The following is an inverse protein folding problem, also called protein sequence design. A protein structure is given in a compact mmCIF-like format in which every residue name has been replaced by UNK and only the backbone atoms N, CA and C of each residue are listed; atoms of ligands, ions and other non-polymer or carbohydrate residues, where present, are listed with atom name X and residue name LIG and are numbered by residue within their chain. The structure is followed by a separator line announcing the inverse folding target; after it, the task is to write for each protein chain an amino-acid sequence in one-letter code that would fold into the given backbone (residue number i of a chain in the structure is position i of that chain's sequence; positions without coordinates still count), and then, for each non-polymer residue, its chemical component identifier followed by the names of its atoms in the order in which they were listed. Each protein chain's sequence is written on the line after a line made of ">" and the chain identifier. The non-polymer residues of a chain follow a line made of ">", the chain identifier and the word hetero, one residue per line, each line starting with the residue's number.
data_IF_301688349597
#
_entry.id   IF_301688349597
#
_cell.length_a   1.000
_cell.length_b   1.000
_cell.length_c   1.000
_cell.angle_alpha   90.00
_cell.angle_beta   90.00
_cell.angle_gamma   90.00
#
_symmetry.space_group_name_H-M   'P 1'
#
loop_
_entity.id
_entity.type
_entity.pdbx_description
1 polymer ?
#
# COMPACT_ATOMS: atom_id res chain seq x y z
N UNK A 1 2.91 12.38 28.19
CA UNK A 1 1.73 11.68 27.71
C UNK A 1 1.19 11.18 26.28
N UNK A 2 1.62 10.57 25.77
CA UNK A 2 1.26 10.33 24.36
C UNK A 2 -0.50 10.77 24.55
N UNK A 3 -0.89 11.71 23.80
CA UNK A 3 -2.18 12.12 23.25
C UNK A 3 -3.06 11.04 22.42
N UNK A 4 -1.99 10.04 21.30
CA UNK A 4 -2.68 9.07 20.36
C UNK A 4 -1.88 8.22 20.79
N UNK A 5 -2.05 7.46 21.72
CA UNK A 5 -0.84 5.84 21.15
C UNK A 5 -1.74 5.15 20.15
N UNK A 6 -2.84 4.94 20.11
CA UNK A 6 -2.68 4.12 19.09
C UNK A 6 -2.87 4.12 17.59
N UNK A 7 -2.61 5.67 17.22
CA UNK A 7 -1.86 5.97 15.83
C UNK A 7 -0.42 5.11 15.17
N UNK A 8 0.76 5.11 16.36
CA UNK A 8 1.72 4.71 15.90
C UNK A 8 1.44 2.55 15.85
N UNK A 9 0.29 2.81 17.09
CA UNK A 9 0.06 1.06 17.13
C UNK A 9 -0.69 0.59 15.94
N UNK A 10 -1.62 1.17 15.23
CA UNK A 10 -2.23 1.23 14.15
C UNK A 10 -1.22 1.11 12.85
N UNK A 11 -0.47 2.14 12.42
CA UNK A 11 0.45 2.12 11.55
C UNK A 11 1.72 1.12 11.67
N UNK A 12 2.13 0.38 12.15
CA UNK A 12 2.77 -0.66 12.27
C UNK A 12 2.27 -1.59 12.74
N UNK A 13 0.91 -1.95 13.17
CA UNK A 13 -0.06 -2.84 13.04
C UNK A 13 0.04 -3.84 11.57
N UNK A 14 -0.85 -2.42 10.85
CA UNK A 14 -0.90 -2.17 9.49
C UNK A 14 0.16 -2.72 8.47
N UNK A 15 1.51 -2.02 9.05
CA UNK A 15 2.61 -2.53 7.94
C UNK A 15 2.55 -3.92 8.50
N UNK A 16 2.99 -4.73 9.35
CA UNK A 16 2.97 -6.20 9.52
C UNK A 16 2.29 -6.81 8.66
N UNK A 17 0.60 -6.33 9.13
CA UNK A 17 -0.49 -7.30 8.10
C UNK A 17 -0.05 -7.28 6.86
N UNK A 18 0.60 -5.99 6.29
CA UNK A 18 1.15 -5.76 4.43
C UNK A 18 1.69 -6.75 4.27
N UNK A 19 2.37 -7.23 5.17
CA UNK A 19 3.74 -8.17 4.49
C UNK A 19 3.41 -9.64 4.61
N UNK A 20 2.71 -10.13 5.43
CA UNK A 20 2.11 -11.51 5.51
C UNK A 20 1.60 -11.86 4.31
N UNK A 21 1.00 -11.55 3.24
CA UNK A 21 0.97 -10.86 2.12
C UNK A 21 2.58 -11.65 0.49
N UNK A 22 2.93 -11.08 1.42
CA UNK A 22 4.28 -11.03 0.34
C UNK A 22 5.63 -12.30 -0.14
N UNK A 23 5.23 -13.05 0.54
CA UNK A 23 6.36 -14.52 0.13
C UNK A 23 5.47 -15.23 -1.15
N UNK A 24 4.09 -15.03 -1.26
CA UNK A 24 3.39 -15.99 -2.12
C UNK A 24 3.41 -15.05 -3.18
N UNK A 25 2.51 -13.79 -3.24
CA UNK A 25 2.73 -12.64 -4.50
C UNK A 25 4.21 -12.78 -5.11
N UNK A 26 5.34 -12.84 -4.16
CA UNK A 26 6.70 -12.81 -4.45
C UNK A 26 7.32 -13.86 -5.74
N UNK A 27 6.61 -15.17 -5.08
CA UNK A 27 6.70 -16.74 -5.65
C UNK A 27 5.85 -16.58 -7.42
N UNK A 28 4.83 -15.94 -7.04
CA UNK A 28 3.96 -15.88 -8.14
C UNK A 28 4.46 -14.40 -9.15
N UNK A 29 5.81 -13.09 -8.61
CA UNK A 29 6.28 -12.45 -9.49
C UNK A 29 5.24 -11.75 -10.15
N UNK A 30 4.44 -11.88 -9.28
CA UNK A 30 2.92 -10.28 -9.18
C UNK A 30 3.70 -8.94 -9.26
N UNK A 31 4.44 -7.89 -10.65
CA UNK A 31 4.99 -6.96 -10.01
C UNK A 31 4.13 -6.02 -9.52
N UNK A 32 2.69 -6.17 -9.92
CA UNK A 32 1.72 -4.94 -9.42
C UNK A 32 0.95 -4.87 -8.24
N UNK A 33 1.34 -6.23 -7.62
CA UNK A 33 0.67 -6.59 -6.02
C UNK A 33 1.77 -6.36 -5.37
N UNK A 34 3.30 -7.08 -5.61
CA UNK A 34 4.28 -6.78 -4.93
C UNK A 34 4.71 -5.25 -4.96
N UNK A 35 4.73 -4.40 -5.71
CA UNK A 35 4.58 -2.82 -5.71
C UNK A 35 3.23 -2.24 -4.90
N UNK A 36 2.38 -2.64 -4.58
CA UNK A 36 1.47 -2.45 -4.06
C UNK A 36 1.73 -2.03 -2.10
N UNK A 37 1.98 -3.91 -2.09
CA UNK A 37 2.40 -3.54 -1.06
C UNK A 37 3.93 -2.94 0.04
N UNK A 38 4.49 -2.83 -1.80
CA UNK A 38 5.87 -2.10 -1.07
C UNK A 38 5.53 -0.75 -0.44
N UNK A 39 4.15 0.07 -1.26
CA UNK A 39 3.73 1.47 -1.06
C UNK A 39 3.16 1.62 0.08
N UNK A 40 2.54 0.40 0.15
CA UNK A 40 1.44 0.87 1.79
C UNK A 40 2.43 0.22 2.81
N UNK A 41 3.22 -0.54 2.49
CA UNK A 41 4.07 -0.88 3.43
C UNK A 41 5.16 0.53 4.16
N UNK A 42 5.84 0.84 3.01
CA UNK A 42 6.56 2.33 3.27
C UNK A 42 5.41 3.24 3.78
N UNK A 43 4.06 3.93 3.39
CA UNK A 43 3.51 4.63 4.32
C UNK A 43 2.82 4.33 5.08
N UNK A 44 2.95 2.83 5.83
CA UNK A 44 2.62 2.52 7.10
C UNK A 44 3.63 3.19 8.02
N UNK A 45 4.92 2.53 7.38
CA UNK A 45 6.14 2.67 8.73
C UNK A 45 6.55 4.53 8.53
N UNK A 46 6.01 5.16 7.54
CA UNK A 46 6.63 7.06 7.52
C UNK A 46 5.18 7.36 8.91
N UNK A 47 4.02 6.56 8.44
CA UNK A 47 2.92 7.32 9.45
C UNK A 47 2.98 6.78 10.77
N UNK A 48 3.81 5.76 11.28
CA UNK A 48 4.00 5.40 12.83
C UNK A 48 4.78 5.82 13.32
N UNK A 49 6.17 6.17 12.51
CA UNK A 49 7.39 7.43 12.63
C UNK A 49 7.01 8.57 12.81
N UNK A 50 6.09 8.75 12.19
CA UNK A 50 5.85 10.64 11.81
C UNK A 50 5.09 10.60 13.55
N UNK A 51 3.64 9.80 13.42
CA UNK A 51 3.06 9.89 14.97
C UNK A 51 3.94 9.88 16.08
N UNK A 52 4.96 9.19 16.49
CA UNK A 52 6.04 8.86 17.26
C UNK A 52 6.70 10.38 17.49
N UNK A 53 7.73 10.71 16.35
CA UNK A 53 8.47 11.94 16.86
C UNK A 53 7.37 13.10 17.03
N UNK A 54 6.28 13.28 16.43
CA UNK A 54 5.61 14.61 16.59
C UNK A 54 4.52 14.61 17.81
N UNK A 55 4.48 13.40 18.48
CA UNK A 55 3.60 12.73 19.32
C UNK A 55 3.00 14.37 20.23
N UNK A 56 3.47 15.12 20.65
CA UNK A 56 3.52 16.87 21.57
C UNK A 56 4.02 17.59 21.16
N UNK A 57 4.65 17.66 20.24
CA UNK A 57 4.87 18.82 19.66
C UNK A 57 5.15 18.52 17.67
N UNK A 58 5.15 20.21 17.38
CA UNK A 58 5.17 20.41 16.59
C UNK A 58 6.32 20.98 15.40
N UNK A 59 7.56 21.09 16.40
CA UNK A 59 8.47 21.55 15.87
C UNK A 59 9.58 20.57 14.85
N UNK A 60 10.49 21.25 14.08
CA UNK A 60 11.35 20.95 13.02
C UNK A 60 12.75 20.48 13.73
N UNK A 61 12.33 18.61 14.06
CA UNK A 61 13.18 17.67 14.62
C UNK A 61 14.06 17.41 13.86
N UNK A 62 13.79 16.78 12.22
CA UNK A 62 14.17 15.77 11.77
C UNK A 62 13.48 16.27 10.26
N UNK A 63 14.02 17.51 9.63
CA UNK A 63 13.79 18.13 7.87
C UNK A 63 14.03 16.89 7.17
N UNK A 64 15.40 16.53 7.28
CA UNK A 64 15.64 15.54 5.81
C UNK A 64 14.60 14.46 5.97
N UNK A 65 14.29 13.67 6.99
CA UNK A 65 12.74 13.03 6.77
C UNK A 65 11.79 13.06 6.36
N UNK A 66 11.18 14.48 6.69
CA UNK A 66 9.86 15.32 6.23
C UNK A 66 9.97 15.36 4.63
N UNK A 67 11.34 16.00 4.00
CA UNK A 67 12.18 16.36 2.60
C UNK A 67 11.02 14.91 1.63
N UNK A 68 11.97 13.41 2.55
CA UNK A 68 12.03 12.28 1.74
C UNK A 68 10.41 11.99 1.63
N UNK A 69 10.07 11.95 3.47
CA UNK A 69 8.35 11.23 3.44
C UNK A 69 7.50 11.87 2.80
N UNK A 70 7.29 13.31 2.73
CA UNK A 70 6.36 13.99 2.09
C UNK A 70 6.30 13.67 0.77
N UNK A 71 7.48 13.63 -0.30
CA UNK A 71 7.46 13.19 -2.04
C UNK A 71 6.64 11.58 -1.60
N UNK A 72 7.55 10.70 -1.11
CA UNK A 72 7.22 8.86 -0.86
C UNK A 72 5.71 9.26 -0.88
N UNK A 73 4.65 10.13 0.42
CA UNK A 73 3.50 10.01 0.63
C UNK A 73 2.77 10.26 -1.20
N UNK A 74 2.98 11.56 -1.60
CA UNK A 74 2.52 12.21 -2.80
C UNK A 74 3.03 10.57 -3.87
N UNK A 75 3.98 10.12 -3.47
CA UNK A 75 4.03 9.39 -4.87
C UNK A 75 2.94 8.36 -4.47
N UNK A 76 2.93 7.75 -3.33
CA UNK A 76 1.74 6.63 -3.01
C UNK A 76 0.38 7.22 -3.62
N UNK A 77 -0.33 8.19 -3.56
CA UNK A 77 -1.34 8.84 -3.97
C UNK A 77 -1.93 8.18 -5.41
N UNK A 78 -0.21 8.14 -6.23
CA UNK A 78 -0.62 7.64 -7.81
C UNK A 78 -0.49 6.34 -7.66
N UNK A 79 0.53 5.62 -6.70
CA UNK A 79 0.91 4.62 -6.96
C UNK A 79 -0.05 3.55 -6.80
N UNK A 80 -0.35 3.77 -5.49
CA UNK A 80 -1.50 2.86 -5.33
C UNK A 80 -2.61 2.27 -6.74
N UNK A 81 -3.53 4.04 -7.38
CA UNK A 81 -4.58 3.54 -8.37
C UNK A 81 -3.57 2.54 -9.41
N UNK A 82 -2.06 3.33 -9.90
CA UNK A 82 -1.03 2.94 -10.60
C UNK A 82 -1.10 0.95 -10.53
N UNK A 83 -1.16 0.96 -9.57
CA UNK A 83 -0.94 -0.69 -9.09
C UNK A 83 -2.18 -1.79 -9.26
N UNK A 84 -3.35 -1.02 -8.73
CA UNK A 84 -4.48 -1.65 -8.95
C UNK A 84 -4.67 -1.71 -10.64
N UNK A 85 -4.42 -0.83 -11.46
CA UNK A 85 -5.02 -0.51 -12.99
C UNK A 85 -4.44 -2.00 -13.50
N UNK A 86 -2.53 -1.91 -13.11
CA UNK A 86 -1.85 -2.79 -13.78
C UNK A 86 -2.42 -4.10 -13.26
N UNK A 87 -2.55 -4.30 -11.77
CA UNK A 87 -3.56 -5.61 -11.55
C UNK A 87 -4.62 -5.90 -12.57
N UNK A 88 -5.67 -5.18 -12.88
CA UNK A 88 -7.32 -5.20 -13.47
C UNK A 88 -6.86 -5.92 -15.04
N UNK A 89 -5.88 -4.68 -15.47
CA UNK A 89 -5.57 -5.07 -16.84
C UNK A 89 -4.90 -6.28 -16.81
N UNK A 90 -4.06 -7.18 -15.96
CA UNK A 90 -3.35 -8.50 -15.91
C UNK A 90 -4.64 -9.06 -15.92
N UNK A 91 -6.11 -9.26 -15.01
CA UNK A 91 -7.26 -9.90 -14.98
C UNK A 91 -7.44 -9.93 -15.77
N UNK A 92 -8.10 -9.02 -16.53
CA UNK A 92 -8.83 -8.59 -17.82
C UNK A 92 -8.20 -9.52 -18.94
N UNK A 93 -6.64 -9.58 -19.33
CA UNK A 93 -5.92 -10.17 -20.11
C UNK A 93 -5.76 -11.65 -20.22
N UNK A 94 -5.83 -12.16 -18.59
CA UNK A 94 -6.57 -13.54 -18.64
C UNK A 94 -8.05 -14.01 -18.67
N UNK A 95 -8.68 -13.27 -18.73
CA UNK A 95 -10.31 -13.58 -18.78
C UNK A 95 -10.44 -13.21 -20.52
N UNK A 96 -9.69 -12.72 -20.81
CA UNK A 96 -9.82 -12.28 -22.50
C UNK A 96 -9.45 -13.61 -23.25
N UNK A 97 -10.67 -14.12 -24.33
CA UNK A 97 -9.53 -14.79 -25.24
C UNK A 97 -8.05 -14.50 -25.89
N UNK A 98 -7.68 -13.52 -25.95
CA UNK A 98 -6.23 -13.37 -26.52
C UNK A 98 -5.51 -14.10 -25.62
N UNK A 99 -5.55 -14.30 -24.43
CA UNK A 99 -4.87 -15.00 -23.50
C UNK A 99 -3.71 -16.57 -24.52
N UNK A 100 -4.55 -17.56 -24.98
CA UNK A 100 -4.32 -18.56 -25.37
C UNK A 100 -3.03 -18.32 -26.39
N UNK A 101 -2.47 -16.90 -26.72
CA UNK A 101 -1.61 -16.88 -28.06
C UNK A 101 -0.53 -16.29 -27.52
N UNK A 102 -0.35 -15.93 -25.90
CA UNK A 102 0.58 -15.08 -25.37
C UNK A 102 2.08 -15.57 -25.35
N UNK A 103 3.29 -15.28 -25.87
CA UNK A 103 4.43 -15.27 -25.90
C UNK A 103 5.18 -14.74 -24.96
N UNK A 104 6.08 -15.72 -24.39
CA UNK A 104 7.43 -15.10 -23.02
C UNK A 104 7.80 -13.95 -23.74
N UNK A 105 7.99 -13.29 -24.56
CA UNK A 105 8.44 -11.70 -24.51
C UNK A 105 7.74 -11.31 -24.31
N UNK A 106 5.97 -11.41 -24.68
CA UNK A 106 5.27 -10.75 -24.58
C UNK A 106 4.51 -10.36 -22.60
N UNK A 107 5.15 -11.34 -22.08
CA UNK A 107 5.07 -11.46 -20.51
C UNK A 107 6.08 -10.79 -20.09
N UNK A 108 7.12 -10.80 -20.59
CA UNK A 108 8.44 -9.88 -19.92
C UNK A 108 8.10 -8.16 -20.13
N UNK A 109 8.17 -8.15 -21.34
CA UNK A 109 7.82 -6.62 -21.62
C UNK A 109 6.48 -6.01 -21.11
N UNK A 110 5.28 -6.55 -20.24
CA UNK A 110 4.52 -6.72 -20.10
C UNK A 110 4.92 -5.95 -18.36
N UNK A 111 5.69 -7.09 -17.78
CA UNK A 111 6.58 -6.98 -16.50
C UNK A 111 7.09 -5.36 -16.70
N UNK A 112 8.40 -5.05 -17.76
CA UNK A 112 8.73 -3.59 -17.50
C UNK A 112 7.62 -2.44 -17.40
N UNK A 113 6.75 -2.94 -18.22
CA UNK A 113 4.99 -2.01 -18.40
C UNK A 113 4.83 -1.85 -16.89
N UNK A 114 4.78 -2.77 -16.22
CA UNK A 114 4.11 -3.09 -14.88
C UNK A 114 4.65 -2.17 -13.85
N UNK A 115 5.89 -2.75 -13.94
CA UNK A 115 7.26 -1.75 -13.28
C UNK A 115 7.28 -0.21 -13.50
N UNK A 116 7.51 0.13 -14.42
CA UNK A 116 7.35 1.69 -15.04
C UNK A 116 6.14 2.07 -14.53
N UNK A 117 4.74 1.85 -14.57
CA UNK A 117 3.44 2.11 -13.94
C UNK A 117 3.63 2.73 -12.30
N UNK A 118 4.02 1.63 -11.98
CA UNK A 118 4.26 0.99 -10.41
C UNK A 118 5.36 1.92 -9.72
N UNK A 119 6.31 2.67 -10.43
CA UNK A 119 7.26 3.00 -10.04
C UNK A 119 7.94 4.46 -10.62
N UNK A 120 8.14 4.22 -12.15
CA UNK A 120 8.02 5.20 -12.79
C UNK A 120 7.10 6.15 -12.81
N UNK A 121 5.93 6.06 -12.83
CA UNK A 121 5.20 7.00 -13.07
C UNK A 121 4.82 7.58 -11.89
N UNK A 122 5.08 7.54 -10.55
CA UNK A 122 5.26 7.86 -9.23
C UNK A 122 6.38 8.51 -8.73
N UNK A 123 7.09 8.67 -9.82
CA UNK A 123 8.62 9.05 -9.69
C UNK A 123 8.15 10.36 -10.14
N UNK A 124 8.27 10.48 -11.51
CA UNK A 124 7.51 11.40 -12.41
C UNK A 124 6.48 12.26 -11.43
N UNK A 125 5.58 12.04 -11.20
CA UNK A 125 4.36 12.61 -10.56
C UNK A 125 4.84 13.26 -9.10
N UNK A 126 6.06 12.90 -8.17
CA UNK A 126 6.71 13.21 -6.86
C UNK A 126 7.42 14.23 -7.82
N UNK A 127 8.07 14.08 -8.56
CA UNK A 127 8.74 15.68 -9.41
C UNK A 127 7.91 16.53 -9.84
N UNK A 128 6.77 15.86 -10.46
CA UNK A 128 5.82 16.99 -10.67
C UNK A 128 5.31 17.98 -9.89
N UNK A 129 4.97 17.18 -8.41
CA UNK A 129 4.78 17.97 -7.13
C UNK A 129 4.90 19.51 -7.09
N UNK A 130 6.62 19.74 -7.51
CA UNK A 130 7.54 20.55 -6.89
C UNK A 130 6.43 21.97 -8.09
N UNK A 131 6.02 21.93 -8.90
CA UNK A 131 5.39 22.74 -9.57
C UNK A 131 4.36 23.71 -8.68
N UNK A 132 3.69 23.17 -7.75
CA UNK A 132 2.55 23.32 -7.12
C UNK A 132 2.63 22.85 -6.15
N UNK A 133 3.78 23.08 -5.09
CA UNK A 133 3.91 23.26 -3.73
C UNK A 133 4.19 24.93 -3.90
N UNK A 134 3.59 24.69 -2.74
CA UNK A 134 3.90 26.45 -2.04
C UNK A 134 5.22 26.58 -1.03
N UNK A 135 5.79 25.79 -0.38
CA UNK A 135 6.39 26.00 0.69
C UNK A 135 6.89 24.46 1.00
N UNK A 136 8.10 24.24 1.84
CA UNK A 136 8.79 22.49 1.72
C UNK A 136 7.98 21.63 2.30
N UNK A 137 7.65 21.39 3.09
CA UNK A 137 6.23 20.69 4.30
C UNK A 137 5.83 21.60 5.26
N UNK A 138 4.88 20.85 5.96
CA UNK A 138 3.85 21.20 6.93
C UNK A 138 4.26 20.09 7.94
N UNK A 139 3.90 20.18 8.81
CA UNK A 139 4.57 19.44 10.53
C UNK A 139 2.89 19.79 11.37
N UNK A 140 2.48 18.85 11.46
CA UNK A 140 0.60 18.75 12.18
C UNK A 140 1.02 18.15 12.95
N UNK A 141 1.13 18.91 14.70
CA UNK A 141 1.63 17.81 16.01
C UNK A 141 0.70 16.62 16.13
N UNK A 142 0.90 15.42 16.44
CA UNK A 142 0.64 13.96 16.47
C UNK A 142 0.41 13.65 15.57
N UNK A 143 0.19 14.03 14.42
CA UNK A 143 0.16 13.13 13.27
C UNK A 143 1.55 13.27 12.13
N UNK A 144 2.47 14.56 12.40
CA UNK A 144 4.17 14.59 11.70
C UNK A 144 3.59 15.19 10.55
N UNK A 145 4.46 14.94 9.54
CA UNK A 145 5.02 15.59 8.59
C UNK A 145 4.16 15.23 7.35
N UNK A 146 3.34 16.13 6.49
CA UNK A 146 2.68 16.28 5.35
C UNK A 146 3.13 17.50 4.31
N UNK A 147 2.98 16.80 3.01
CA UNK A 147 3.28 17.56 1.60
C UNK A 147 2.20 18.74 1.68
N UNK A 148 3.10 19.96 1.66
CA UNK A 148 2.85 20.96 1.27
C UNK A 148 1.72 21.49 -0.06
N UNK A 149 0.46 21.78 -0.64
CA UNK A 149 0.42 21.78 -1.45
C UNK A 149 -0.49 23.35 -2.14
N UNK A 150 0.10 23.98 -2.88
CA UNK A 150 -0.66 25.22 -3.66
C UNK A 150 -1.70 25.44 -3.70
N UNK A 151 -3.27 25.33 -3.47
CA UNK A 151 -4.09 25.30 -3.91
C UNK A 151 -4.77 25.74 -5.22
N UNK A 152 -4.65 25.51 -6.45
CA UNK A 152 -4.81 26.03 -7.75
C UNK A 152 -5.22 25.35 -8.19
N UNK A 153 -5.75 26.15 -9.70
CA UNK A 153 -6.04 24.99 -10.80
C UNK A 153 -4.69 24.18 -11.38
N UNK A 154 -3.76 24.47 -11.34
CA UNK A 154 -2.52 23.71 -11.49
C UNK A 154 -2.42 22.51 -10.42
N UNK A 155 -2.70 22.64 -9.23
CA UNK A 155 -2.52 21.34 -8.48
C UNK A 155 -3.31 20.56 -8.75
N UNK A 156 -5.11 20.74 -8.93
CA UNK A 156 -5.71 20.17 -8.93
C UNK A 156 -5.44 19.21 -10.63
N UNK A 157 -5.02 19.73 -11.30
CA UNK A 157 -4.58 18.98 -12.93
C UNK A 157 -3.51 18.48 -12.71
N UNK A 158 -2.14 18.43 -12.01
CA UNK A 158 -1.42 17.90 -11.72
C UNK A 158 -1.22 16.92 -10.85
N UNK A 159 -2.19 17.14 -9.85
CA UNK A 159 -2.12 16.08 -8.45
C UNK A 159 -2.99 15.54 -8.31
N UNK A 160 -4.44 15.84 -8.39
CA UNK A 160 -5.74 15.73 -8.01
C UNK A 160 -6.28 14.47 -9.42
N UNK A 161 -6.13 15.17 -10.52
CA UNK A 161 -6.62 14.57 -11.95
C UNK A 161 -5.95 12.99 -12.51
N UNK A 162 -4.50 13.33 -12.12
CA UNK A 162 -3.95 11.82 -12.52
C UNK A 162 -3.98 10.77 -11.90
N UNK A 163 -4.75 11.18 -10.46
CA UNK A 163 -5.00 9.59 -9.71
C UNK A 163 -6.53 9.43 -9.89
N UNK A 164 -6.89 10.34 -10.31
CA UNK A 164 -8.66 10.08 -10.41
C UNK A 164 -8.87 9.04 -11.60
N UNK A 165 -8.15 9.47 -12.75
CA UNK A 165 -7.88 9.06 -14.21
C UNK A 165 -7.74 7.33 -13.99
N UNK A 166 -6.61 7.46 -13.16
CA UNK A 166 -6.19 5.92 -13.34
C UNK A 166 -7.42 5.42 -12.33
N UNK A 167 -7.73 5.72 -10.71
CA UNK A 167 -9.06 4.82 -10.80
C UNK A 167 -10.23 4.54 -12.08
N UNK A 168 -10.66 5.43 -12.39
CA UNK A 168 -11.77 5.53 -13.24
C UNK A 168 -11.08 4.72 -14.76
N UNK A 169 -9.64 4.58 -14.73
CA UNK A 169 -9.72 3.80 -16.11
C UNK A 169 -9.53 1.46 -14.78
N UNK A 170 -9.07 1.90 -14.24
CA UNK A 170 -8.90 0.98 -13.22
C UNK A 170 -10.81 0.31 -13.19
N UNK A 171 -11.44 1.22 -12.88
CA UNK A 171 -12.35 0.34 -12.95
C UNK A 171 -13.64 0.17 -13.69
N UNK A 172 -13.01 0.89 -15.01
CA UNK A 172 -13.38 0.68 -16.47
C UNK A 172 -12.50 -1.13 -16.81
N UNK A 173 -11.76 -1.09 -16.35
CA UNK A 173 -10.79 -2.74 -16.86
C UNK A 173 -11.42 -3.56 -15.97
N UNK A 174 -11.96 -3.41 -14.78
CA UNK A 174 -12.35 -4.35 -13.69
C UNK A 174 -13.90 -4.86 -14.35
N UNK A 175 -14.53 -4.03 -15.16
CA UNK A 175 -15.76 -3.81 -15.39
C UNK A 175 -15.66 -4.94 -16.78
N UNK A 176 -14.96 -4.53 -17.55
CA UNK A 176 -14.43 -5.38 -18.42
C UNK A 176 -14.03 -6.97 -18.48
N UNK A 177 -13.25 -7.03 -17.44
CA UNK A 177 -12.94 -8.59 -16.49
C UNK A 177 -14.15 -9.36 -16.60
N UNK A 178 -15.06 -8.72 -15.41
CA UNK A 178 -15.94 -9.48 -15.43
C UNK A 178 -17.16 -9.81 -15.90
N UNK A 179 -17.05 -8.61 -17.26
CA UNK A 179 -17.94 -9.03 -18.25
C UNK A 179 -17.15 -10.29 -19.55
N UNK A 180 -16.29 -10.27 -19.40
CA UNK A 180 -15.65 -11.11 -19.92
C UNK A 180 -15.85 -12.61 -19.12
N UNK A 181 -15.72 -12.92 -17.91
CA UNK A 181 -16.49 -13.93 -17.16
C UNK A 181 -17.05 -14.40 -17.08
N UNK A 182 -18.65 -12.92 -17.36
CA UNK A 182 -19.58 -13.60 -16.83
C UNK A 182 -20.12 -14.61 -18.59
N UNK A 183 -19.56 -13.33 -19.44
CA UNK A 183 -19.92 -14.24 -20.89
C UNK A 183 -19.20 -15.48 -20.84
N UNK A 184 -18.78 -16.03 -20.23
CA UNK A 184 -17.83 -17.21 -20.57
C UNK A 184 -17.51 -18.51 -19.40
N UNK A 185 -18.72 -17.85 -18.39
CA UNK A 185 -18.53 -18.82 -17.12
C UNK A 185 -18.37 -20.31 -17.06
N UNK A 186 -19.27 -21.11 -18.40
CA UNK A 186 -19.08 -22.44 -18.31
C UNK A 186 -17.61 -22.75 -19.09
N UNK A 187 -16.94 -21.84 -19.55
CA UNK A 187 -15.10 -22.20 -20.36
C UNK A 187 -14.46 -21.63 -19.55
N UNK A 188 -14.89 -20.94 -18.50
CA UNK A 188 -13.60 -20.39 -17.66
C UNK A 188 -12.63 -21.00 -16.42
N UNK A 189 -13.29 -21.60 -16.29
CA UNK A 189 -12.55 -22.78 -15.36
C UNK A 189 -11.21 -23.17 -16.22
N UNK A 190 -11.29 -23.95 -17.26
CA UNK A 190 -10.27 -23.95 -18.15
C UNK A 190 -9.76 -22.93 -18.84
N UNK A 191 -9.92 -21.72 -18.63
CA UNK A 191 -9.10 -21.15 -19.37
C UNK A 191 -8.64 -20.10 -18.44
N UNK A 192 -8.61 -20.36 -17.33
CA UNK A 192 -7.90 -19.49 -16.35
C UNK A 192 -6.42 -20.28 -16.54
N UNK A 193 -5.28 -19.10 -16.91
CA UNK A 193 -3.97 -19.79 -16.93
C UNK A 193 -3.34 -20.13 -15.40
N UNK A 194 -4.04 -21.53 -15.10
CA UNK A 194 -3.23 -22.00 -14.02
C UNK A 194 -3.75 -21.58 -12.38
N UNK A 195 -4.91 -20.21 -12.74
CA UNK A 195 -5.60 -19.43 -11.41
C UNK A 195 -6.43 -20.55 -11.14
N UNK A 196 -6.89 -19.95 -10.17
CA UNK A 196 -8.02 -20.53 -9.43
C UNK A 196 -8.89 -19.20 -9.49
N UNK A 197 -10.24 -19.54 -10.07
CA UNK A 197 -11.49 -18.67 -9.73
C UNK A 197 -11.90 -17.92 -8.57
N UNK A 198 -11.60 -18.45 -7.22
CA UNK A 198 -11.62 -17.64 -5.89
C UNK A 198 -10.36 -16.80 -5.61
N UNK A 199 -9.15 -16.98 -6.44
CA UNK A 199 -8.50 -16.12 -6.13
C UNK A 199 -7.91 -14.88 -7.30
N UNK A 200 -9.21 -15.43 -8.79
CA UNK A 200 -9.08 -14.45 -9.57
C UNK A 200 -10.28 -13.08 -8.92
N UNK A 201 -11.32 -13.75 -8.22
CA UNK A 201 -12.27 -12.62 -8.18
C UNK A 201 -11.50 -12.14 -6.57
N UNK A 202 -10.98 -12.49 -5.86
CA UNK A 202 -10.30 -11.99 -4.42
C UNK A 202 -9.17 -10.95 -5.22
N UNK A 203 -8.48 -10.86 -6.11
CA UNK A 203 -7.42 -10.06 -6.59
C UNK A 203 -8.55 -9.11 -7.38
N UNK A 204 -9.59 -9.23 -7.98
CA UNK A 204 -10.49 -7.95 -8.29
C UNK A 204 -11.08 -7.16 -7.50
N UNK A 205 -11.78 -8.08 -6.56
CA UNK A 205 -12.46 -7.23 -5.47
C UNK A 205 -11.95 -6.70 -4.51
N UNK A 206 -10.66 -6.84 -4.25
CA UNK A 206 -9.78 -6.05 -3.87
C UNK A 206 -8.54 -4.70 -4.64
N UNK A 207 -9.37 -4.82 -6.08
CA UNK A 207 -8.42 -3.84 -6.50
C UNK A 207 -10.15 -2.69 -6.73
N UNK A 208 -10.95 -3.34 -6.62
CA UNK A 208 -12.20 -2.07 -7.12
C UNK A 208 -12.14 -1.72 -5.23
N UNK A 209 -11.82 -2.62 -4.46
CA UNK A 209 -12.52 -1.89 -2.63
C UNK A 209 -11.42 -1.10 -2.74
N UNK A 210 -10.09 -0.88 -3.08
CA UNK A 210 -9.13 -0.03 -2.63
C UNK A 210 -9.31 1.41 -3.40
N UNK A 211 -9.86 0.83 -5.24
CA UNK A 211 -10.14 1.95 -5.58
C UNK A 211 -11.35 2.71 -5.37
N UNK A 212 -12.68 2.18 -4.66
CA UNK A 212 -13.43 2.65 -3.98
C UNK A 212 -12.77 3.65 -2.25
N UNK A 213 -12.17 2.90 -1.84
CA UNK A 213 -11.50 3.73 -0.85
C UNK A 213 -11.11 4.80 -1.56
N UNK A 214 -10.14 4.51 -2.21
CA UNK A 214 -8.82 6.02 -2.57
C UNK A 214 -10.21 6.48 -3.20
N UNK A 215 -11.18 7.08 -4.12
CA UNK A 215 -11.48 7.30 -4.79
C UNK A 215 -12.71 8.49 -3.87
N UNK A 216 -12.82 7.76 -2.76
CA UNK A 216 -13.51 8.25 -1.55
C UNK A 216 -12.95 9.36 -1.02
N UNK A 217 -11.46 8.90 -0.84
CA UNK A 217 -10.38 9.93 0.03
C UNK A 217 -9.80 10.97 -0.49
N UNK A 218 -9.85 10.56 -1.76
CA UNK A 218 -9.25 12.13 -2.92
C UNK A 218 -10.48 12.85 -2.79
N UNK A 219 -11.29 12.36 -3.08
CA UNK A 219 -12.54 13.07 -3.30
C UNK A 219 -13.37 14.55 -2.07
N UNK A 220 -12.86 13.48 -1.21
CA UNK A 220 -13.12 14.12 0.32
C UNK A 220 -11.61 15.12 0.77
N UNK A 221 -10.83 15.07 0.15
CA UNK A 221 -9.48 15.34 0.45
C UNK A 221 -9.51 16.73 0.00
N UNK A 222 -9.93 17.20 -1.75
CA UNK A 222 -10.32 17.94 -2.72
C UNK A 222 -11.38 18.90 -2.48
N UNK A 223 -12.71 18.06 -1.67
CA UNK A 223 -13.40 18.95 -1.69
C UNK A 223 -13.13 19.68 -0.22
N UNK A 224 -12.32 18.93 0.71
CA UNK A 224 -11.39 19.89 2.12
C UNK A 224 -10.53 20.79 1.90
N UNK A 225 -9.39 21.00 0.27
CA UNK A 225 -8.65 21.95 -0.10
C UNK A 225 -9.21 22.72 -1.39
N UNK A 226 -10.16 22.44 -1.83
CA UNK A 226 -11.10 23.57 -2.65
C UNK A 226 -12.26 24.10 -2.04
N UNK A 227 -13.08 23.92 -1.58
CA UNK A 227 -14.24 24.26 -0.60
C UNK A 227 -13.96 26.11 -0.63
N UNK A 228 -12.81 26.99 -0.28
CA UNK A 228 -12.65 28.51 -0.29
C UNK A 228 -12.34 28.29 -1.17
N UNK A 229 -11.74 28.37 -2.40
CA UNK A 229 -11.84 28.95 -3.60
C UNK A 229 -10.44 28.15 -3.66
N UNK A 230 -9.99 28.74 -4.97
CA UNK A 230 -8.79 28.46 -5.98
C UNK A 230 -7.98 29.69 -5.75
N UNK A 231 -6.54 29.83 -5.17
CA UNK A 231 -5.28 30.83 -5.46
C UNK A 231 -4.77 30.88 -7.00
N UNK A 232 -4.86 32.10 -8.07
CA UNK A 232 -4.20 32.30 -9.04
C UNK A 232 -2.61 31.68 -8.94
N UNK A 233 -2.60 30.81 -9.79
CA UNK A 233 -1.29 30.15 -9.88
C UNK A 233 -0.90 31.38 -11.19
N UNK A 234 -0.09 31.96 -10.83
CA UNK A 234 0.75 33.27 -11.53
C UNK A 234 2.09 33.04 -11.87
N UNK A 235 2.72 33.27 -11.62
CA UNK A 235 4.05 32.73 -11.61
C UNK A 235 4.71 32.12 -10.84
N UNK A 236 5.91 31.46 -11.33
CA UNK A 236 7.18 30.29 -10.53
C UNK A 236 7.64 30.99 -9.51
N UNK A 237 7.71 32.64 -9.53
CA UNK A 237 8.48 32.94 -8.39
C UNK A 237 7.38 33.40 -7.50
N UNK A 238 6.05 33.62 -7.47
CA UNK A 238 5.42 34.26 -6.79
C UNK A 238 4.71 32.94 -5.73
N UNK A 239 4.31 31.69 -6.33
CA UNK A 239 4.14 30.15 -5.61
C UNK A 239 5.65 29.64 -5.14
N UNK A 240 6.72 30.25 -5.75
CA UNK A 240 8.21 29.72 -4.83
C UNK A 240 8.62 30.21 -3.96
N UNK A 241 8.61 31.58 -3.29
CA UNK A 241 8.57 33.08 -2.77
C UNK A 241 9.28 33.00 -1.57
N UNK A 242 8.75 31.80 -1.00
CA UNK A 242 8.91 31.40 0.82
C UNK A 242 9.28 30.23 0.88
N UNK A 243 9.87 29.33 -0.23
CA UNK A 243 9.88 27.69 -0.26
C UNK A 243 10.40 27.07 1.13
N UNK A 244 11.45 27.62 1.58
CA UNK A 244 12.16 27.08 2.33
C UNK A 244 11.00 26.38 4.08
N UNK A 245 10.39 27.57 4.09
CA UNK A 245 9.19 27.69 5.49
C UNK A 245 8.93 26.55 5.50
N UNK A 246 8.96 25.77 6.45
CA UNK A 246 8.01 24.79 7.34
C UNK A 246 6.42 25.08 8.15
N UNK A 247 5.67 25.04 7.58
CA UNK A 247 4.45 25.18 8.25
C UNK A 247 4.23 24.35 9.25
N UNK A 248 3.94 24.50 10.80
CA UNK A 248 3.88 24.28 12.36
C UNK A 248 2.74 24.19 12.70
N UNK A 249 1.75 23.41 12.93
CA UNK A 249 0.58 23.48 13.21
C UNK A 249 0.57 22.60 14.56
N UNK A 250 0.40 23.53 15.53
CA UNK A 250 0.34 22.67 16.92
C UNK A 250 -1.43 22.09 16.85
N UNK A 251 -1.54 21.31 17.68
CA UNK A 251 -2.72 20.61 17.93
C UNK A 251 -3.49 21.16 18.64
N UNK A 252 -3.70 22.09 19.64
CA UNK A 252 -4.23 22.72 20.87
C UNK A 252 -4.95 23.92 19.75
N UNK A 253 -4.04 24.52 18.86
CA UNK A 253 -4.70 25.79 18.14
C UNK A 253 -5.49 25.39 16.84
N UNK A 254 -5.53 24.41 16.55
CA UNK A 254 -6.42 23.49 15.30
C UNK A 254 -7.82 23.57 15.75
N UNK A 255 -8.78 24.04 15.09
CA UNK A 255 -10.50 23.59 15.38
C UNK A 255 -10.70 22.21 15.86
N UNK A 256 -11.19 21.70 16.54
CA UNK A 256 -12.61 21.07 16.54
C UNK A 256 -12.14 20.17 15.56
N UNK A 257 -13.01 20.38 14.82
CA UNK A 257 -13.39 20.18 13.51
C UNK A 257 -12.27 19.59 12.63
N UNK A 258 -11.47 19.88 12.48
CA UNK A 258 -9.99 20.33 11.64
C UNK A 258 -9.40 19.12 12.30
N UNK A 259 -9.05 18.95 13.54
CA UNK A 259 -8.56 17.48 14.60
C UNK A 259 -8.97 16.24 13.94
N UNK A 260 -11.04 16.36 14.22
CA UNK A 260 -10.91 15.44 13.38
C UNK A 260 -11.30 14.81 11.80
N UNK A 261 -11.19 15.64 11.22
CA UNK A 261 -10.69 15.22 10.01
C UNK A 261 -9.65 14.82 10.21
N UNK A 262 -8.77 15.43 10.10
CA UNK A 262 -6.64 14.79 9.76
C UNK A 262 -7.07 13.69 10.84
N UNK A 263 -7.63 13.55 11.85
CA UNK A 263 -7.42 12.05 12.46
C UNK A 263 -7.96 11.05 11.72
N UNK A 264 -9.47 11.38 11.23
CA UNK A 264 -10.12 10.76 10.20
C UNK A 264 -9.03 10.36 8.57
N UNK A 265 -8.53 11.36 8.33
CA UNK A 265 -8.17 10.59 7.07
C UNK A 265 -6.54 10.06 6.91
N UNK A 266 -6.12 10.32 8.45
CA UNK A 266 -4.65 9.66 8.94
C UNK A 266 -5.29 8.44 8.86
N UNK A 267 -6.49 7.56 8.68
CA UNK A 267 -6.79 5.95 9.22
C UNK A 267 -6.93 5.68 7.91
N UNK A 268 -6.37 6.51 7.10
CA UNK A 268 -6.75 5.92 5.21
C UNK A 268 -5.93 4.75 4.75
N UNK A 269 -4.61 4.93 5.07
CA UNK A 269 -3.08 4.59 4.79
C UNK A 269 -3.44 3.10 5.63
N UNK A 270 -3.99 2.82 6.95
CA UNK A 270 -4.27 1.87 7.63
C UNK A 270 -5.16 0.82 7.56
N UNK A 271 -6.32 1.81 6.91
CA UNK A 271 -7.35 1.20 6.15
C UNK A 271 -7.45 0.16 5.01
N UNK A 272 -6.85 0.78 4.16
CA UNK A 272 -6.46 0.44 3.27
C UNK A 272 -5.19 -0.85 3.24
N UNK A 273 -4.76 -0.72 3.86
CA UNK A 273 -3.69 -2.00 4.35
C UNK A 273 -4.52 -3.00 5.05
N UNK A 274 -5.30 -2.63 5.60
CA UNK A 274 -6.48 -3.54 6.51
C UNK A 274 -7.36 -4.26 5.08
N UNK A 275 -7.80 -3.68 4.25
CA UNK A 275 -8.55 -4.31 2.97
C UNK A 275 -8.05 -4.94 2.50
N UNK A 276 -6.21 -4.71 1.83
CA UNK A 276 -5.51 -5.72 1.20
C UNK A 276 -5.40 -6.85 1.61
N UNK A 277 -4.79 -6.93 3.41
CA UNK A 277 -4.89 -7.89 4.56
C UNK A 277 -6.31 -9.01 4.39
N UNK A 278 -7.32 -8.25 4.44
CA UNK A 278 -8.16 -8.85 4.29
C UNK A 278 -9.03 -9.64 2.98
N UNK A 279 -8.44 -9.39 2.25
CA UNK A 279 -8.89 -10.14 0.82
C UNK A 279 -7.43 -11.06 0.83
N UNK A 280 -6.60 -10.85 1.21
CA UNK A 280 -4.96 -12.20 1.37
C UNK A 280 -4.98 -13.03 2.29
N UNK A 281 -5.14 -12.45 3.49
CA UNK A 281 -4.66 -12.78 4.77
C UNK A 281 -5.80 -13.86 5.01
N UNK A 282 -7.00 -14.05 4.85
CA UNK A 282 -7.92 -15.20 4.85
C UNK A 282 -8.06 -16.46 3.93
N UNK A 283 -7.81 -15.82 2.71
CA UNK A 283 -7.77 -17.18 1.67
C UNK A 283 -7.13 -18.61 2.17
N UNK A 284 -7.85 -19.66 1.35
CA UNK A 284 -7.26 -21.01 1.01
C UNK A 284 -5.59 -20.92 0.95
N UNK A 285 -5.34 -19.89 -0.01
CA UNK A 285 -4.01 -20.36 -0.17
C UNK A 285 -2.95 -19.67 0.55
N UNK A 286 -2.97 -18.77 1.51
CA UNK A 286 -2.69 -18.34 2.49
C UNK A 286 -2.68 -19.54 4.19
N UNK A 287 -4.26 -19.80 4.44
CA UNK A 287 -4.15 -20.85 4.96
C UNK A 287 -3.02 -21.63 4.80
N UNK A 288 -3.41 -22.69 3.57
CA UNK A 288 -2.01 -23.02 3.47
C UNK A 288 -0.41 -23.05 3.38
N UNK A 289 -0.01 -22.02 3.30
CA UNK A 289 0.92 -21.60 3.58
C UNK A 289 1.56 -21.17 4.88
N UNK A 290 0.51 -20.66 5.51
CA UNK A 290 0.57 -20.75 7.12
C UNK A 290 0.76 -21.99 7.94
N UNK A 291 0.13 -22.84 7.23
CA UNK A 291 0.59 -24.43 7.80
C UNK A 291 2.10 -25.00 7.57
N UNK A 292 2.25 -24.60 6.08
CA UNK A 292 3.41 -24.83 5.59
C UNK A 292 4.75 -24.57 6.73
N UNK A 293 4.47 -22.46 6.60
CA UNK A 293 5.15 -21.87 7.82
C UNK A 293 5.07 -22.61 9.25
N UNK A 294 4.06 -23.13 9.90
CA UNK A 294 3.78 -23.54 11.25
C UNK A 294 4.79 -25.00 11.07
N UNK A 295 4.77 -25.50 10.06
CA UNK A 295 5.81 -26.77 9.86
C UNK A 295 6.47 -26.87 9.74
N UNK A 296 6.99 -25.82 9.52
CA UNK A 296 8.65 -25.28 9.29
C UNK A 296 9.26 -24.76 10.77
N UNK A 297 8.83 -24.11 11.18
CA UNK A 297 8.74 -23.68 12.57
C UNK A 297 8.80 -24.78 13.77
N UNK A 298 7.80 -25.28 13.31
CA UNK A 298 7.89 -26.77 14.08
C UNK A 298 9.17 -27.81 13.92
N UNK A 299 9.72 -27.72 12.85
CA UNK A 299 10.73 -28.52 12.70
C UNK A 299 12.05 -27.89 12.81
N UNK A 300 12.29 -26.71 12.93
CA UNK A 300 13.42 -26.00 12.39
C UNK A 300 13.62 -25.18 14.04
N UNK A 301 13.11 -24.28 14.22
CA UNK A 301 12.84 -23.82 15.75
C UNK A 301 12.42 -24.93 16.87
N UNK A 302 11.23 -25.28 16.64
CA UNK A 302 11.01 -26.57 18.01
C UNK A 302 11.62 -27.47 17.81
N UNK A 303 12.42 -28.07 17.15
CA UNK A 303 13.20 -29.32 16.42
C UNK A 303 12.20 -30.89 16.81
N UNK A 304 10.92 -30.32 16.78
CA UNK A 304 9.93 -31.56 16.72
C UNK A 304 9.82 -32.59 15.64
N UNK A 305 10.28 -33.31 15.53
CA UNK A 305 10.27 -33.97 14.29
C UNK A 305 8.78 -34.72 13.83
N UNK A 306 8.54 -34.13 12.67
CA UNK A 306 7.15 -35.13 12.39
C UNK A 306 7.12 -36.28 13.33
N UNK A 307 6.22 -36.58 13.99
CA UNK A 307 4.99 -37.53 14.42
C UNK A 307 4.69 -38.38 13.47
N UNK A 308 5.55 -39.26 12.80
CA UNK A 308 4.88 -39.79 12.05
C UNK A 308 3.45 -40.48 11.80
N UNK A 309 2.84 -39.98 11.07
CA UNK A 309 1.31 -40.20 10.34
C UNK A 309 1.70 -41.52 9.89
N UNK A 310 2.80 -41.64 9.55
CA UNK A 310 3.25 -43.37 8.38
C UNK A 310 2.66 -44.27 9.07
N UNK A 311 2.54 -44.33 10.77
CA UNK A 311 2.36 -45.70 11.49
C UNK A 311 1.07 -46.10 11.39
N UNK A 312 0.06 -45.41 10.99
CA UNK A 312 -1.63 -45.80 11.03
C UNK A 312 -2.01 -46.16 9.59
N UNK A 313 -1.49 -46.07 8.55
CA UNK A 313 -1.61 -46.64 7.32
C UNK A 313 -1.15 -47.59 6.81
N UNK A 314 0.57 -48.34 7.43
CA UNK A 314 0.60 -49.96 7.32
C UNK A 314 0.14 -50.56 8.74
N UNK A 315 -0.66 -50.23 9.10
CA UNK A 315 -1.61 -51.23 9.84
C UNK A 315 -2.82 -51.52 9.82
N UNK A 316 -3.49 -51.01 8.03
CA UNK A 316 -4.36 -51.38 7.69
C UNK A 316 -4.48 -52.67 6.40
N UNK A 317 -2.55 -52.46 5.82
CA UNK A 317 -2.22 -53.57 5.01
C UNK A 317 -2.04 -54.98 5.03
N UNK A 318 -1.99 -55.03 6.77
CA UNK A 318 -1.61 -56.70 7.19
C UNK A 318 -2.52 -57.61 7.07
N UNK A 319 -3.87 -57.09 6.71
CA UNK A 319 -4.90 -58.13 6.41
C UNK A 319 -4.60 -58.87 5.35
N UNK A 320 -3.82 -60.07 5.45
CA UNK A 320 -3.79 -60.95 4.17
C UNK A 320 -4.48 -61.64 4.37
N UNK A 321 -5.91 -61.81 3.33
CA UNK A 321 -6.69 -63.17 3.30
C UNK A 321 -5.84 -64.31 2.84
N UNK A 322 -5.72 -65.39 4.25
CA UNK A 322 -5.59 -66.96 4.03
C UNK A 322 -5.59 -67.36 2.60
N UNK A 323 -5.47 -67.30 1.36
CA UNK A 323 -5.68 -68.20 -0.07
C UNK A 323 -5.72 -69.59 0.25
N UNK A 324 -6.55 -70.34 0.61
CA UNK A 324 -6.53 -71.65 0.37
C UNK A 324 -5.91 -71.99 -0.96
N UNK A 325 -5.11 -72.98 -0.60
CA UNK A 325 -4.16 -73.86 -1.91
C UNK A 325 -5.24 -74.82 -2.45
N UNK A 326 -5.57 -75.09 -3.54
CA UNK A 326 -5.76 -76.31 -4.35
C UNK A 326 -5.16 -76.35 -5.82
N UNK A 327 -5.02 -77.45 -5.88
CA UNK A 327 -4.28 -78.20 -6.92
C UNK A 327 -4.61 -77.80 -8.41
N UNK A 328 -3.70 -77.93 -9.21
CA UNK A 328 -3.56 -78.51 -10.73
C UNK A 328 -4.52 -79.46 -11.45
N UNK A 329 -4.90 -78.86 -12.54
CA UNK A 329 -5.52 -79.59 -13.51
C UNK A 329 -4.89 -78.52 -15.32
N UNK A 330 -4.11 -79.42 -15.98
CA UNK A 330 -3.79 -78.97 -16.84
C UNK A 330 -5.02 -78.73 -18.27
N UNK A 331 -4.34 -78.04 -19.17
CA UNK A 331 -4.98 -77.95 -20.80
C UNK A 331 -3.92 -77.59 -21.55
N UNK A 332 -3.91 -77.96 -22.71
CA UNK A 332 -2.93 -77.42 -23.80
C UNK A 332 -3.75 -76.93 -25.16
N UNK A 333 -3.06 -76.13 -25.68
CA UNK A 333 -3.45 -75.74 -26.97
C UNK A 333 -3.10 -74.33 -27.57
N UNK A 334 -1.90 -74.06 -27.81
CA UNK A 334 -1.54 -73.71 -28.93
C UNK A 334 -2.00 -72.87 -29.87
N UNK A 335 -1.08 -71.98 -30.20
CA UNK A 335 -0.70 -70.94 -31.35
C UNK A 335 0.49 -69.90 -30.81
N UNK A 336 1.26 -70.30 -31.16
CA UNK A 336 2.72 -69.78 -32.66
C UNK A 336 1.76 -68.32 -32.89
N UNK A 337 2.71 -67.48 -33.15
CA UNK A 337 4.14 -67.05 -34.28
C UNK A 337 4.51 -65.93 -33.63
N UNK A 338 5.92 -65.98 -34.22
CA UNK A 338 7.09 -64.69 -34.30
C UNK A 338 7.04 -63.75 -33.65
N UNK A 339 8.55 -63.33 -33.09
CA UNK A 339 9.50 -62.40 -33.62
C UNK A 339 9.59 -61.36 -33.99
N UNK A 340 10.75 -60.10 -33.68
CA UNK A 340 11.64 -60.45 -33.61
C UNK A 340 12.53 -59.86 -32.49
N UNK A 341 14.11 -60.26 -32.28
CA UNK A 341 14.99 -59.62 -31.01
C UNK A 341 15.77 -58.31 -31.91
N UNK A 342 16.58 -57.14 -31.08
CA UNK A 342 17.17 -57.25 -31.23
C UNK A 342 18.10 -56.13 -30.19
N UNK A 343 19.04 -56.95 -29.71
CA UNK A 343 20.00 -56.05 -28.17
C UNK A 343 20.93 -54.70 -28.80
N UNK A 344 21.23 -54.01 -27.50
CA UNK A 344 21.78 -52.68 -27.98
C UNK A 344 22.97 -52.84 -28.38
N UNK A 345 24.24 -51.59 -28.71
CA UNK A 345 25.45 -51.53 -28.16
C UNK A 345 25.65 -50.17 -27.44
N UNK A 346 26.46 -50.35 -26.73
CA UNK A 346 27.47 -49.38 -25.73
C UNK A 346 28.71 -48.19 -26.50
N UNK A 347 29.03 -47.09 -25.69
CA UNK A 347 30.27 -46.87 -25.54
C UNK A 347 30.91 -45.78 -26.40
N UNK A 348 31.55 -44.76 -26.67
CA UNK A 348 32.72 -44.17 -26.75
C UNK A 348 32.43 -42.78 -27.30
N UNK A 349 33.40 -41.80 -25.79
CA UNK A 349 34.57 -41.41 -25.42
C UNK A 349 35.29 -40.19 -26.81
N UNK A 350 34.92 -39.06 -25.75
CA UNK A 350 36.26 -37.74 -25.66
C UNK A 350 36.97 -37.24 -27.17
N UNK A 351 37.64 -36.08 -27.21
CA UNK A 351 38.19 -35.15 -26.01
C UNK A 351 38.30 -33.43 -26.49
N UNK A 352 38.15 -32.96 -25.78
CA UNK A 352 39.07 -31.28 -25.59
C UNK A 352 38.54 -29.74 -26.00
N UNK A 353 39.23 -28.83 -25.34
CA UNK A 353 40.34 -28.57 -24.40
C UNK A 353 40.24 -27.88 -23.56
N UNK A 354 40.80 -28.02 -22.42
CA UNK A 354 41.00 -27.05 -20.96
C UNK A 354 42.02 -25.96 -21.84
N UNK A 355 41.53 -24.73 -20.96
CA UNK A 355 42.36 -23.86 -20.49
C UNK A 355 42.01 -23.19 -19.47
N UNK A 356 43.93 -22.93 -18.39
CA UNK A 356 43.83 -22.83 -17.18
C UNK A 356 44.04 -21.29 -16.86
N UNK A 357 43.76 -20.67 -16.11
CA UNK A 357 43.80 -19.79 -14.94
C UNK A 357 45.66 -18.55 -15.26
N UNK A 358 45.13 -17.25 -15.12
CA UNK A 358 45.97 -16.41 -14.49
C UNK A 358 45.29 -15.70 -13.56
N UNK A 359 45.74 -15.58 -12.25
CA UNK A 359 45.10 -15.08 -11.12
C UNK A 359 45.33 -13.53 -11.38
N UNK A 360 45.45 -12.55 -11.17
CA UNK A 360 46.11 -11.14 -10.76
C UNK A 360 45.30 -10.73 -9.25
N UNK A 361 45.73 -10.75 -8.07
CA UNK A 361 45.15 -10.92 -6.91
C UNK A 361 45.21 -8.94 -6.64
N UNK A 362 44.26 -7.85 -6.66
CA UNK A 362 44.22 -7.05 -6.24
C UNK A 362 43.80 -6.49 -5.17
N UNK A 363 44.02 -5.99 -3.98
CA UNK A 363 43.28 -5.58 -2.51
C UNK A 363 42.03 -4.76 -2.37
N UNK A 364 41.51 -5.25 -1.53
CA UNK A 364 40.08 -4.98 -1.12
C UNK A 364 40.41 -3.84 0.20
N UNK A 365 40.41 -2.41 0.19
CA UNK A 365 40.58 -2.19 1.40
C UNK A 365 38.94 -2.00 2.17
N UNK A 366 39.47 -2.30 3.61
CA UNK A 366 38.12 -1.97 4.64
C UNK A 366 37.42 -1.08 5.16
N UNK A 367 36.68 -0.91 4.88
CA UNK A 367 35.68 -0.30 5.37
C UNK A 367 35.20 0.72 6.27
N UNK A 368 36.50 0.42 7.56
CA UNK A 368 36.93 2.01 8.44
C UNK A 368 38.10 2.69 7.91
N UNK A 369 38.61 2.76 6.78
CA UNK A 369 39.25 3.93 6.07
C UNK A 369 38.38 5.05 5.56
N UNK A 370 36.68 4.94 5.08
CA UNK A 370 36.14 5.80 4.49
C UNK A 370 35.15 6.69 5.84
N UNK A 371 35.83 6.65 7.20
CA UNK A 371 35.02 7.60 8.33
C UNK A 371 36.12 8.84 8.90
N UNK A 372 37.04 9.26 7.93
CA UNK A 372 37.77 10.21 8.83
C UNK A 372 38.38 11.61 7.49
N UNK A 373 37.25 12.10 6.77
CA UNK A 373 37.21 13.11 5.98
C UNK A 373 35.86 14.09 6.37
N UNK A 374 36.31 15.14 7.14
CA UNK A 374 35.01 16.04 7.54
C UNK A 374 34.87 16.91 6.49
N UNK A 375 33.54 17.19 5.59
CA UNK A 375 32.92 17.97 4.94
C UNK A 375 32.67 19.26 5.35
N UNK A 376 32.78 20.75 4.87
CA UNK A 376 32.80 21.91 5.48
C UNK A 376 31.50 22.11 5.41
N UNK A 377 31.27 23.08 6.09
CA UNK A 377 29.64 24.13 6.27
C UNK A 377 29.13 24.00 7.61
N UNK A 378 29.00 23.27 8.64
CA UNK A 378 28.16 23.56 9.25
C UNK A 378 29.06 24.11 10.68
N UNK A 379 28.07 24.76 11.63
CA UNK A 379 28.54 25.46 12.64
C UNK A 379 28.44 24.48 13.41
N UNK A 380 29.65 23.76 14.77
CA UNK A 380 29.21 22.77 16.09
C UNK A 380 28.56 23.67 16.85
N UNK A 381 27.19 23.37 17.92
CA UNK A 381 26.90 23.83 18.66
C UNK A 381 27.81 23.54 19.84
N UNK A 382 28.33 24.61 20.28
CA UNK A 382 29.05 24.70 21.64
C UNK A 382 28.11 25.11 22.84
N UNK A 383 27.87 23.93 23.54
CA UNK A 383 26.91 24.07 24.74
C UNK A 383 27.82 25.02 25.95
N UNK A 384 28.21 26.32 25.90
CA UNK A 384 28.67 26.93 26.70
C UNK A 384 29.10 28.80 26.32
N UNK A 385 27.93 29.42 26.79
CA UNK A 385 28.44 30.78 26.94
C UNK A 385 26.86 31.51 27.39
N UNK A 386 26.74 32.14 28.60
CA UNK A 386 25.41 33.22 28.94
C UNK A 386 24.62 34.14 28.17
N UNK A 387 23.83 34.47 28.65
CA UNK A 387 22.39 35.38 27.78
C UNK A 387 22.65 36.47 27.16
N UNK A 388 22.14 37.11 25.96
CA UNK A 388 21.76 37.92 25.24
C UNK A 388 20.69 38.70 25.28
N UNK A 389 21.17 39.73 26.05
CA UNK A 389 19.65 40.80 26.35
C UNK A 389 18.87 41.29 24.36
N UNK A 390 17.09 41.82 24.68
CA UNK A 390 16.68 41.88 23.38
C UNK A 390 17.34 42.78 23.29
N UNK A 391 16.97 43.40 21.75
CA UNK A 391 17.15 44.42 21.04
C UNK A 391 16.14 44.70 20.17
N UNK A 392 15.15 45.73 20.59
CA UNK A 392 14.02 46.53 20.34
C UNK A 392 13.22 46.70 18.57
N UNK A 393 12.01 46.23 18.79
CA UNK A 393 11.33 45.65 17.44
C UNK A 393 11.08 46.98 16.62
N UNK A 394 11.43 47.52 15.93
CA UNK A 394 10.98 48.50 14.43
C UNK A 394 9.92 48.22 14.29
N UNK A 395 8.94 49.05 13.96
CA UNK A 395 7.62 49.07 13.59
C UNK A 395 7.50 48.95 12.09
N UNK A 396 7.38 47.93 11.25
CA UNK A 396 6.48 48.46 10.41
C UNK A 396 6.18 46.91 9.11
N UNK A 397 4.83 46.10 9.66
CA UNK A 397 4.18 45.13 8.45
C UNK A 397 3.12 45.01 9.44
N UNK A 398 2.34 45.66 8.75
CA UNK A 398 0.65 45.96 8.99
C UNK A 398 0.27 43.91 8.60
N UNK A 399 -0.43 43.46 10.13
CA UNK A 399 -0.86 42.19 9.90
C UNK A 399 -2.36 42.08 9.55
N UNK A 400 -2.56 41.24 8.14
CA UNK A 400 -3.48 41.07 7.78
C UNK A 400 -4.47 39.86 8.76
N UNK A 401 -5.36 40.27 9.88
CA UNK A 401 -6.12 39.86 10.43
C UNK A 401 -7.16 38.96 10.30
N UNK A 402 -7.58 38.67 8.35
CA UNK A 402 -8.33 38.44 7.66
C UNK A 402 -8.57 37.31 7.81
N UNK A 403 -7.42 36.44 8.25
CA UNK A 403 -7.45 34.35 7.60
C UNK A 403 -8.24 34.05 8.94
N UNK A 404 -8.19 34.85 10.14
CA UNK A 404 -8.41 33.95 11.50
C UNK A 404 -9.58 34.51 11.61
N UNK A 405 -10.70 35.55 11.52
CA UNK A 405 -12.14 35.77 11.60
C UNK A 405 -13.03 34.67 11.04
N UNK A 406 -12.90 34.37 9.32
CA UNK A 406 -13.76 33.50 8.81
C UNK A 406 -13.44 32.41 9.87
N UNK A 407 -12.80 32.09 10.12
CA UNK A 407 -12.96 30.23 10.55
C UNK A 407 -13.55 30.70 12.55
N UNK A 408 -13.76 31.63 12.83
CA UNK A 408 -14.58 31.73 13.75
C UNK A 408 -16.34 32.16 13.93
N UNK A 409 -16.50 32.54 12.60
CA UNK A 409 -17.76 32.89 12.08
C UNK A 409 -19.06 31.99 11.96
N UNK A 410 -18.71 30.79 11.95
CA UNK A 410 -19.45 29.94 11.61
C UNK A 410 -19.68 28.72 12.37
N UNK A 411 -19.48 28.77 13.22
CA UNK A 411 -19.79 27.52 14.36
C UNK A 411 -20.55 27.99 15.68
N UNK A 412 -21.81 28.63 15.37
CA UNK A 412 -22.79 29.20 16.44
C UNK A 412 -24.28 28.51 15.40
N UNK A 413 -24.51 27.53 15.94
CA UNK A 413 -26.31 27.35 15.70
C UNK A 413 -26.89 27.97 16.53
N UNK A 414 -28.32 28.76 16.04
CA UNK A 414 -28.76 29.83 16.15
C UNK A 414 -29.73 28.79 17.14
N UNK A 415 -29.59 28.92 18.44
CA UNK A 415 -30.74 28.37 19.37
C UNK A 415 -31.85 29.56 19.25
N UNK A 416 -32.63 29.72 18.47
CA UNK A 416 -33.68 30.00 18.23
C UNK A 416 -34.46 30.48 16.94
N UNK A 417 -35.86 29.34 17.36
CA UNK A 417 -36.59 29.08 16.03
C UNK A 417 -36.95 27.64 16.43
N UNK A 418 -37.06 27.10 17.20
CA UNK A 418 -38.13 25.99 17.60
C UNK A 418 -38.84 25.75 18.93
N UNK A 419 -39.50 26.85 18.94
CA UNK A 419 -40.44 26.81 20.05
C UNK A 419 -41.99 27.36 20.12
N UNK A 420 -41.92 27.57 19.34
CA UNK A 420 -44.00 27.71 18.62
C UNK A 420 -45.16 26.43 18.27
N UNK A 421 -44.74 25.31 18.85
CA UNK A 421 -45.49 24.68 17.95
C UNK A 421 -45.81 23.24 18.39
N UNK A 422 -46.23 23.40 20.15
CA UNK A 422 -45.99 22.17 20.76
C UNK A 422 -47.03 22.71 22.65
N UNK A 423 -47.76 23.96 22.26
CA UNK A 423 -48.98 24.05 23.12
C UNK A 423 -50.48 24.51 22.88
N UNK A 424 -51.27 23.62 22.05
CA UNK A 424 -51.79 23.74 21.44
C UNK A 424 -53.26 22.80 21.73
N UNK A 425 -53.38 22.08 22.64
CA UNK A 425 -54.39 21.13 23.36
C UNK A 425 -54.58 20.44 24.41
N UNK A 426 -54.68 21.22 25.52
CA UNK A 426 -55.76 20.96 26.62
C UNK A 426 -56.05 22.36 27.21
N UNK A 427 -57.17 22.58 27.42
CA UNK A 427 -58.27 21.45 28.11
C UNK A 427 -58.55 22.31 29.10
N UNK A 428 -59.62 23.25 29.34
CA UNK A 428 -60.79 24.00 30.04
C UNK A 428 -60.30 23.98 31.70
N UNK A 429 -60.77 25.11 31.95
CA UNK A 429 -61.44 25.56 33.75
C UNK A 429 -60.77 26.89 34.16
N UNK A 430 -61.80 27.90 34.48
CA UNK A 430 -62.78 28.33 35.46
C UNK A 430 -61.81 29.27 36.17
N UNK A 431 -61.64 30.64 36.08
CA UNK A 431 -62.27 31.97 36.80
C UNK A 431 -61.57 31.73 38.19
N UNK A 432 -62.40 33.02 38.92
CA UNK A 432 -61.98 33.88 38.60
C UNK A 432 -61.00 34.86 40.03
N UNK A 433 -60.59 36.33 39.53
CA UNK A 433 -60.57 37.81 40.38
C UNK A 433 -60.13 38.07 41.58
N UNK A 434 -59.65 39.06 41.84
CA UNK A 434 -58.90 40.31 42.53
C UNK A 434 -57.99 40.63 42.81
N UNK A 435 -57.13 41.51 42.58
CA UNK A 435 -57.45 43.08 43.60
C UNK A 435 -56.02 44.14 42.93
#
# INVERSE_FOLDING_TARGET
>A
MMMHPELPVGAFTAAALCLVPLPWHWRARNVSTISLIAWLFASNIIYGVDAIIWRDNAIVLVPIWCDITTKLLVGATVALPACCLCLCIQLERIASPRASGTSAADRTRRRYFDAFMCWGVPLIYMALHYVVQGHRFDIIEVLGCRPALYVSLASLLLQTLPPLLLAALTCAYAGAALLHFFRRRTTFASSLAGLSPARYFRLMLMALAEMALGLTITALDTWADYRFGLRPWGSWAGVHSDWLRVGQFPWLLQPAAGRAWDLGMWWAVPAASGVFFAFFGFGEEAVREYGRGWAWVRRVVFRRGEEAEGMKELASFTKCPSRKMRSFAADAASQKTESTACSPPADASSPLPSYTQSQSMAHKPSLAALLEKPLPGYPVLDIRADPVQPVPVSASQEFDDDEYSLYAATATPTVAEAREDEDAHAGTAHTPDIA
#
